data_IF_147138558424
#
_entry.id   IF_147138558424
#
_cell.length_a   1.000
_cell.length_b   1.000
_cell.length_c   1.000
_cell.angle_alpha   90.00
_cell.angle_beta   90.00
_cell.angle_gamma   90.00
#
_symmetry.space_group_name_H-M   'P 1'
#
loop_
_entity.id
_entity.type
_entity.pdbx_description
1 polymer ?
#
# COMPACT_ATOMS: atom_id res chain seq x y z
N UNK A 1 -16.24 -19.89 13.00
CA UNK A 1 -14.80 -20.13 12.46
C UNK A 1 -13.76 -18.51 12.47
N UNK A 2 -14.78 -17.64 11.99
CA UNK A 2 -14.39 -15.87 11.81
C UNK A 2 -14.05 -15.92 12.76
N UNK A 3 -14.99 -15.52 13.67
CA UNK A 3 -14.70 -15.20 15.30
C UNK A 3 -13.64 -15.91 16.03
N UNK A 4 -13.78 -17.33 15.77
CA UNK A 4 -12.67 -17.97 16.53
C UNK A 4 -10.83 -17.71 16.01
N UNK A 5 -11.11 -17.60 14.77
CA UNK A 5 -9.69 -16.57 13.84
C UNK A 5 -9.28 -15.70 14.41
N UNK A 6 -10.07 -14.48 14.27
CA UNK A 6 -10.20 -13.35 15.14
C UNK A 6 -9.97 -13.75 16.40
N UNK A 7 -10.53 -14.28 17.25
CA UNK A 7 -9.72 -14.51 18.81
C UNK A 7 -8.37 -14.57 19.05
N UNK A 8 -7.79 -15.87 17.93
CA UNK A 8 -6.54 -15.91 17.69
C UNK A 8 -5.70 -14.70 17.81
N UNK A 9 -5.97 -14.23 16.72
CA UNK A 9 -5.48 -13.09 16.09
C UNK A 9 -5.31 -11.89 16.82
N UNK A 10 -6.57 -11.22 17.84
CA UNK A 10 -6.29 -10.63 18.70
C UNK A 10 -5.41 -11.18 20.36
N UNK A 11 -5.13 -12.15 20.00
CA UNK A 11 -5.27 -13.61 21.26
C UNK A 11 -6.40 -12.91 22.79
N UNK A 12 -7.18 -13.01 21.87
CA UNK A 12 -9.30 -13.02 22.93
C UNK A 12 -9.58 -14.13 22.88
N UNK A 13 -9.29 -15.39 24.02
CA UNK A 13 -9.62 -16.79 23.58
C UNK A 13 -11.08 -16.78 23.94
N UNK A 14 -12.05 -16.02 24.65
CA UNK A 14 -13.11 -15.41 24.33
C UNK A 14 -14.42 -14.98 23.37
N UNK A 15 -13.37 -15.02 22.14
CA UNK A 15 -13.76 -14.38 21.09
C UNK A 15 -14.73 -15.04 20.51
N UNK A 16 -16.12 -14.25 20.39
CA UNK A 16 -17.34 -14.89 19.80
C UNK A 16 -18.45 -14.32 18.64
N UNK A 17 -19.16 -14.58 17.77
CA UNK A 17 -19.45 -14.07 16.71
C UNK A 17 -20.74 -13.07 17.81
N UNK A 18 -21.37 -13.01 18.60
CA UNK A 18 -21.65 -11.89 18.91
C UNK A 18 -21.01 -10.55 19.29
N UNK A 19 -19.71 -10.74 19.94
CA UNK A 19 -18.80 -9.60 20.06
C UNK A 19 -18.50 -9.38 18.87
N UNK A 20 -17.77 -10.09 18.06
CA UNK A 20 -17.52 -10.31 16.48
C UNK A 20 -18.51 -8.88 15.75
N UNK A 21 -19.83 -9.16 15.96
CA UNK A 21 -20.98 -8.77 15.15
C UNK A 21 -20.99 -7.32 15.55
N UNK A 22 -21.06 -6.41 16.60
CA UNK A 22 -20.59 -5.69 17.05
C UNK A 22 -19.71 -4.50 16.32
N UNK A 23 -18.87 -5.24 15.50
CA UNK A 23 -17.58 -4.47 14.82
C UNK A 23 -18.35 -4.29 13.35
N UNK A 24 -19.19 -5.54 13.05
CA UNK A 24 -19.55 -5.80 11.64
C UNK A 24 -20.73 -4.52 11.67
N UNK A 25 -21.49 -4.25 13.16
CA UNK A 25 -22.25 -3.60 13.34
C UNK A 25 -21.55 -1.80 12.88
N UNK A 26 -20.98 -1.29 13.72
CA UNK A 26 -20.14 -0.62 13.72
C UNK A 26 -19.51 -0.12 11.86
N UNK A 27 -18.95 -0.27 11.52
CA UNK A 27 -18.56 -0.76 10.12
C UNK A 27 -20.19 -0.40 8.93
N UNK A 28 -21.35 -1.01 8.98
CA UNK A 28 -22.28 -0.90 8.34
C UNK A 28 -22.77 0.70 8.52
N UNK A 29 -22.64 1.00 9.85
CA UNK A 29 -23.50 2.75 10.51
C UNK A 29 -22.45 3.74 9.64
N UNK A 30 -20.56 3.28 10.02
CA UNK A 30 -19.61 3.94 9.06
C UNK A 30 -19.62 3.72 7.82
N UNK A 31 -20.56 3.18 6.78
CA UNK A 31 -20.80 3.58 5.44
C UNK A 31 -19.27 2.94 5.02
N UNK A 32 -18.72 1.96 5.73
CA UNK A 32 -17.34 0.93 5.31
C UNK A 32 -17.95 -0.33 4.51
N UNK A 33 -18.90 -0.91 5.12
CA UNK A 33 -19.76 -2.31 4.53
C UNK A 33 -20.88 -1.53 4.67
N UNK A 34 -22.12 -2.61 4.18
CA UNK A 34 -23.25 -2.66 4.08
C UNK A 34 -24.13 -4.20 4.20
N UNK A 35 -24.84 -4.05 5.35
CA UNK A 35 -25.51 -6.09 5.57
C UNK A 35 -27.01 -5.55 4.59
N UNK A 36 -26.25 -7.05 4.01
CA UNK A 36 -27.63 -6.63 2.57
C UNK A 36 -28.72 -7.53 4.01
N UNK A 37 -29.89 -6.94 3.36
CA UNK A 37 -31.27 -7.32 3.50
C UNK A 37 -31.48 -8.67 3.21
N UNK A 38 -32.49 -9.61 4.33
CA UNK A 38 -32.93 -10.74 3.64
C UNK A 38 -32.03 -11.93 3.93
N UNK A 39 -30.90 -11.59 4.01
CA UNK A 39 -29.50 -12.26 4.02
C UNK A 39 -29.45 -12.47 5.49
N UNK A 40 -29.10 -13.87 6.01
CA UNK A 40 -28.13 -14.10 7.10
C UNK A 40 -26.67 -14.15 7.33
N UNK A 41 -25.64 -13.40 7.91
CA UNK A 41 -24.27 -13.12 7.90
C UNK A 41 -23.54 -12.94 6.62
N UNK A 42 -24.32 -12.18 5.91
CA UNK A 42 -23.95 -11.49 3.95
C UNK A 42 -24.01 -10.15 4.53
N UNK A 43 -22.44 -9.75 4.03
CA UNK A 43 -22.02 -7.75 4.13
C UNK A 43 -21.12 -7.99 2.81
N UNK A 44 -21.60 -6.53 2.50
CA UNK A 44 -21.01 -6.18 1.38
C UNK A 44 -19.95 -4.81 1.47
N UNK A 45 -18.14 -4.99 0.84
CA UNK A 45 -17.97 -3.74 1.60
C UNK A 45 -18.23 -2.36 0.32
N UNK A 46 -17.87 -1.07 0.19
CA UNK A 46 -19.02 -0.02 -0.05
C UNK A 46 -16.97 0.23 -0.86
N UNK A 47 -18.04 0.62 -2.02
CA UNK A 47 -16.73 1.29 -3.44
C UNK A 47 -16.97 2.86 -3.36
N UNK A 48 -16.82 3.24 -2.44
CA UNK A 48 -17.62 5.01 -2.35
C UNK A 48 -16.23 6.01 -2.06
N UNK A 49 -15.28 6.94 -2.36
CA UNK A 49 -14.60 7.34 -2.17
C UNK A 49 -14.43 7.98 -0.72
N UNK A 50 -15.69 8.09 0.22
CA UNK A 50 -15.61 8.61 1.24
C UNK A 50 -15.28 7.13 2.55
N UNK A 51 -15.76 5.99 2.20
CA UNK A 51 -15.44 4.54 2.43
C UNK A 51 -14.30 4.23 2.52
N UNK A 52 -13.36 4.49 0.85
CA UNK A 52 -12.08 3.97 0.79
C UNK A 52 -11.20 4.68 1.28
N UNK A 53 -11.40 6.11 1.87
CA UNK A 53 -10.53 6.83 2.82
C UNK A 53 -10.43 6.50 3.77
N UNK A 54 -11.76 6.07 4.51
CA UNK A 54 -12.01 5.90 5.96
C UNK A 54 -10.72 3.99 6.33
N UNK A 55 -11.02 3.38 5.48
CA UNK A 55 -10.34 2.38 5.08
C UNK A 55 -8.87 2.08 4.68
N UNK A 56 -8.47 3.66 4.12
CA UNK A 56 -7.23 3.53 3.67
C UNK A 56 -6.27 4.02 5.09
N UNK A 57 -7.03 4.84 5.93
CA UNK A 57 -6.61 5.56 6.83
C UNK A 57 -7.30 5.29 8.60
N UNK A 58 -7.18 4.03 8.99
CA UNK A 58 -8.11 3.28 10.01
C UNK A 58 -7.68 4.40 11.47
N UNK A 59 -6.39 4.88 11.95
CA UNK A 59 -5.54 5.48 12.94
C UNK A 59 -5.99 6.75 13.31
N UNK A 60 -6.52 7.67 11.73
CA UNK A 60 -6.66 8.84 11.97
C UNK A 60 -5.73 9.36 11.32
N UNK A 61 -4.44 8.98 11.22
CA UNK A 61 -2.88 9.18 10.64
C UNK A 61 -4.30 9.97 9.05
N UNK A 62 -4.46 11.24 9.52
CA UNK A 62 -4.58 11.92 8.01
C UNK A 62 -3.49 12.79 7.68
N UNK A 63 -2.95 11.75 6.50
CA UNK A 63 -1.32 12.76 6.20
C UNK A 63 -1.72 14.15 6.24
N UNK A 64 -0.89 14.78 6.79
CA UNK A 64 -1.11 15.97 7.02
C UNK A 64 -0.07 16.39 5.67
N UNK A 65 -1.05 16.33 4.47
CA UNK A 65 -0.62 17.03 3.05
C UNK A 65 -0.60 18.74 3.11
N UNK A 66 0.08 19.08 4.04
CA UNK A 66 0.87 20.43 3.41
C UNK A 66 2.11 20.01 3.01
N UNK A 67 1.43 20.10 1.50
CA UNK A 67 2.31 20.91 0.03
C UNK A 67 2.82 21.92 1.00
N UNK A 68 3.91 22.16 1.30
CA UNK A 68 4.77 23.17 1.71
C UNK A 68 5.70 23.55 0.46
N UNK A 69 4.87 24.63 -0.46
CA UNK A 69 5.31 24.68 -2.04
C UNK A 69 7.09 25.35 -1.48
N UNK A 70 7.30 25.64 -0.80
CA UNK A 70 8.80 26.57 -0.71
C UNK A 70 9.87 25.50 0.32
N UNK A 71 10.19 24.61 0.04
CA UNK A 71 11.52 23.89 0.26
C UNK A 71 11.96 23.62 -0.52
N UNK A 72 12.52 24.72 -1.66
CA UNK A 72 13.60 24.49 -2.10
C UNK A 72 14.79 24.84 -1.39
N UNK A 73 15.79 23.64 -1.36
CA UNK A 73 17.06 23.58 -0.53
C UNK A 73 17.21 25.27 -1.77
N UNK A 74 18.26 25.78 -0.91
CA UNK A 74 18.32 27.14 -1.75
C UNK A 74 19.58 26.69 -2.17
N UNK A 75 20.48 27.04 -3.64
CA UNK A 75 21.19 27.73 -4.71
C UNK A 75 22.22 28.02 -3.73
N UNK A 76 23.03 27.68 -2.88
CA UNK A 76 24.61 27.98 -2.58
C UNK A 76 25.58 27.64 -3.35
N UNK A 77 25.62 28.55 -4.00
CA UNK A 77 26.75 29.09 -4.97
C UNK A 77 28.47 28.80 -3.57
N UNK A 78 28.59 27.66 -3.85
CA UNK A 78 30.45 27.95 -3.52
C UNK A 78 31.35 26.41 -4.07
N UNK A 79 32.03 26.71 -5.14
CA UNK A 79 33.30 25.78 -5.23
C UNK A 79 33.19 24.95 -6.00
N UNK A 80 33.26 24.26 -6.78
CA UNK A 80 34.07 23.85 -7.67
C UNK A 80 34.11 24.18 -9.31
N UNK A 81 35.20 24.71 -10.23
CA UNK A 81 35.20 25.03 -11.63
C UNK A 81 35.15 23.48 -12.25
N UNK A 82 34.24 23.34 -13.79
CA UNK A 82 34.47 22.47 -14.55
C UNK A 82 35.84 22.18 -15.02
N UNK A 83 36.67 21.98 -15.08
CA UNK A 83 37.65 21.65 -15.44
C UNK A 83 38.93 20.85 -15.72
N UNK A 84 38.83 20.15 -16.09
CA UNK A 84 39.91 18.79 -16.10
C UNK A 84 40.13 17.65 -15.50
N UNK A 85 38.94 16.33 -16.43
CA UNK A 85 39.24 15.73 -16.43
C UNK A 85 39.45 15.02 -17.64
N UNK A 86 40.74 14.46 -18.08
CA UNK A 86 41.52 14.02 -19.35
C UNK A 86 40.64 13.12 -20.26
N UNK A 87 40.43 13.93 -21.34
CA UNK A 87 40.17 13.45 -22.67
C UNK A 87 41.12 12.34 -23.28
N UNK A 88 41.62 11.63 -22.78
CA UNK A 88 41.94 10.21 -23.39
C UNK A 88 41.62 8.75 -22.88
N UNK A 89 40.24 8.52 -23.15
CA UNK A 89 40.25 6.88 -23.54
C UNK A 89 38.98 6.74 -24.09
N UNK A 90 39.80 6.77 -26.01
CA UNK A 90 38.54 6.16 -27.07
C UNK A 90 37.52 4.83 -26.64
N UNK A 91 36.36 5.09 -26.40
CA UNK A 91 35.39 4.72 -26.85
C UNK A 91 35.09 4.55 -28.90
N UNK A 92 36.01 3.23 -29.05
CA UNK A 92 35.93 2.58 -30.16
C UNK A 92 34.37 2.09 -30.29
N UNK A 93 33.88 2.07 -31.60
CA UNK A 93 32.52 1.20 -31.42
C UNK A 93 32.82 0.44 -32.55
N UNK A 94 31.66 -0.48 -31.95
CA UNK A 94 31.03 -1.33 -33.52
C UNK A 94 30.09 -2.49 -32.65
N UNK A 95 28.77 -2.14 -33.16
CA UNK A 95 28.18 -3.70 -33.38
C UNK A 95 27.36 -4.22 -32.28
N UNK A 96 25.95 -4.64 -32.81
CA UNK A 96 25.29 -5.61 -32.30
C UNK A 96 24.10 -5.36 -31.13
N UNK A 97 22.60 -5.26 -31.97
CA UNK A 97 21.46 -6.01 -31.89
C UNK A 97 21.69 -7.24 -30.99
N UNK A 98 21.18 -7.33 -29.69
CA UNK A 98 20.36 -8.19 -29.08
C UNK A 98 19.26 -8.22 -28.32
N UNK A 99 18.04 -8.43 -29.20
CA UNK A 99 17.09 -8.91 -28.51
C UNK A 99 17.23 -10.19 -26.87
N UNK A 100 17.26 -9.54 -25.96
CA UNK A 100 16.84 -10.80 -25.06
C UNK A 100 15.68 -11.13 -24.26
N UNK A 101 14.82 -12.24 -24.44
CA UNK A 101 14.43 -12.70 -23.96
C UNK A 101 14.98 -13.52 -22.59
N UNK A 102 14.41 -13.69 -21.77
CA UNK A 102 14.63 -14.78 -20.55
C UNK A 102 14.58 -14.35 -19.15
N UNK A 103 13.50 -13.70 -18.41
CA UNK A 103 13.99 -13.93 -16.82
C UNK A 103 12.88 -14.97 -16.10
N UNK A 104 12.81 -16.52 -16.36
CA UNK A 104 12.34 -17.06 -15.62
C UNK A 104 11.17 -17.14 -14.01
N UNK A 105 10.44 -17.03 -14.13
CA UNK A 105 9.70 -16.89 -12.42
C UNK A 105 9.96 -18.09 -11.81
N UNK A 106 10.25 -18.31 -10.40
CA UNK A 106 10.06 -19.03 -9.84
C UNK A 106 9.01 -19.40 -9.37
N UNK A 107 8.68 -20.96 -9.93
CA UNK A 107 7.03 -21.66 -9.54
C UNK A 107 7.63 -22.84 -8.80
N UNK A 108 7.65 -22.70 -7.02
CA UNK A 108 7.95 -24.11 -6.28
C UNK A 108 7.51 -24.06 -5.14
N UNK A 109 5.65 -24.24 -4.62
CA UNK A 109 6.02 -25.20 -3.76
C UNK A 109 4.89 -25.94 -3.45
N UNK A 110 5.43 -27.34 -3.28
CA UNK A 110 4.67 -28.28 -3.44
C UNK A 110 5.28 -29.51 -2.56
N UNK A 111 4.56 -29.75 -1.32
CA UNK A 111 4.51 -30.52 -0.32
C UNK A 111 6.02 -30.58 0.55
#
# INVERSE_FOLDING_TARGET
>A
MVARRWGIQKNRPAMNYDKLSRSLRYYYEKGIMQKVAGERYVYKFVCDPEALFSMAFPDNQRPNLKADPDSLPGVDDDTLPLAHYDEAASYLVDGGEQCVAGMPFPDGYVY
#
